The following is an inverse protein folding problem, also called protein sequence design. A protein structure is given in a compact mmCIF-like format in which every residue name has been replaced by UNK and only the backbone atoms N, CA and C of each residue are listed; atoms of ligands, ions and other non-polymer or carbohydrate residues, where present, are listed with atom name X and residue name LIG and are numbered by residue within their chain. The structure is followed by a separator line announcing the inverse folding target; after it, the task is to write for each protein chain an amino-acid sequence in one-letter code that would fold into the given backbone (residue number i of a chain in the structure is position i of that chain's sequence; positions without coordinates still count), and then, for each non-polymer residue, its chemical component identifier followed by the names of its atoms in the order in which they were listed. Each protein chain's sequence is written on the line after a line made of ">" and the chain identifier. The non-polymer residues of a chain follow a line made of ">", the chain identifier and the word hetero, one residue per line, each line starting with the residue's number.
data_IF_964880145614
#
_entry.id   IF_964880145614
#
_cell.length_a   1.000
_cell.length_b   1.000
_cell.length_c   1.000
_cell.angle_alpha   90.00
_cell.angle_beta   90.00
_cell.angle_gamma   90.00
#
_symmetry.space_group_name_H-M   'P 1'
#
loop_
_entity.id
_entity.type
_entity.pdbx_description
1 polymer ?
#
# COMPACT_ATOMS: atom_id res chain seq x y z
N UNK A 1 -13.09 -6.86 -38.06
CA UNK A 1 -11.46 -6.57 -38.21
C UNK A 1 -10.73 -7.34 -36.85
N UNK A 2 -10.00 -8.25 -37.30
CA UNK A 2 -9.23 -9.08 -36.31
C UNK A 2 -7.77 -8.04 -36.09
N UNK A 3 -8.06 -7.07 -34.85
CA UNK A 3 -6.40 -6.75 -34.14
C UNK A 3 -5.65 -8.08 -33.99
N UNK A 4 -4.38 -7.76 -34.85
CA UNK A 4 -3.42 -8.47 -34.85
C UNK A 4 -2.49 -8.22 -33.47
N UNK A 5 -2.74 -9.02 -32.98
CA UNK A 5 -1.89 -9.09 -31.57
C UNK A 5 -0.29 -8.79 -31.61
N UNK A 6 0.12 -7.70 -31.62
CA UNK A 6 1.38 -7.44 -31.62
C UNK A 6 1.84 -8.22 -30.82
N UNK A 7 3.15 -9.11 -31.23
CA UNK A 7 3.97 -9.82 -30.41
C UNK A 7 5.06 -9.35 -29.56
N UNK A 8 4.72 -8.41 -28.56
CA UNK A 8 5.75 -7.79 -28.02
C UNK A 8 7.12 -9.41 -27.03
N UNK A 9 8.69 -8.43 -27.50
CA UNK A 9 9.55 -9.98 -27.42
C UNK A 9 9.54 -9.53 -25.13
N UNK A 10 9.64 -10.63 -24.77
CA UNK A 10 10.21 -10.92 -22.79
C UNK A 10 11.04 -9.77 -22.83
N UNK A 11 11.99 -9.79 -23.47
CA UNK A 11 12.95 -8.32 -22.93
C UNK A 11 13.97 -8.10 -24.63
N UNK A 12 14.33 -6.55 -24.34
CA UNK A 12 14.65 -5.88 -24.96
C UNK A 12 16.95 -5.60 -24.65
N UNK A 13 17.41 -5.16 -25.74
CA UNK A 13 18.56 -4.68 -25.15
C UNK A 13 18.39 -3.74 -24.27
N UNK A 14 19.22 -3.03 -23.44
CA UNK A 14 19.12 -1.60 -23.07
C UNK A 14 19.59 -0.87 -23.39
N UNK A 15 19.44 0.52 -23.77
CA UNK A 15 20.11 1.43 -24.73
C UNK A 15 20.17 2.78 -23.74
N UNK A 16 21.55 3.35 -23.20
CA UNK A 16 21.84 4.05 -22.23
C UNK A 16 21.38 5.67 -22.44
N UNK A 17 21.16 6.18 -23.63
CA UNK A 17 20.61 7.22 -24.00
C UNK A 17 18.94 7.18 -24.13
N UNK A 18 18.68 6.28 -24.52
CA UNK A 18 16.87 6.04 -24.55
C UNK A 18 16.12 6.01 -23.55
N UNK A 19 17.14 4.64 -22.85
CA UNK A 19 16.67 3.92 -21.76
C UNK A 19 15.83 2.71 -22.18
N UNK A 20 14.45 2.59 -21.37
CA UNK A 20 13.77 1.39 -22.14
C UNK A 20 12.54 2.26 -22.68
N UNK A 21 11.75 1.38 -23.64
CA UNK A 21 10.66 1.55 -24.24
C UNK A 21 9.68 1.22 -23.06
N UNK A 22 8.84 2.46 -23.48
CA UNK A 22 7.22 1.91 -22.75
C UNK A 22 6.62 0.93 -22.34
N UNK A 23 5.92 0.39 -21.24
CA UNK A 23 5.63 -1.08 -21.10
C UNK A 23 7.08 -2.17 -20.73
N UNK A 24 7.83 -1.58 -20.54
CA UNK A 24 9.45 -2.16 -20.14
C UNK A 24 10.13 -1.85 -18.62
N UNK A 25 11.06 -2.10 -18.24
CA UNK A 25 11.98 -1.55 -16.90
C UNK A 25 13.26 -2.05 -17.57
N UNK A 26 14.36 -1.58 -16.65
CA UNK A 26 15.50 -1.76 -17.11
C UNK A 26 15.62 -2.93 -15.73
N UNK A 27 16.16 -3.82 -15.70
CA UNK A 27 16.77 -4.92 -15.11
C UNK A 27 18.22 -4.96 -15.34
N UNK A 28 18.90 -4.55 -14.30
CA UNK A 28 20.67 -4.39 -13.45
C UNK A 28 21.26 -5.14 -13.91
N UNK A 29 22.49 -4.98 -14.15
CA UNK A 29 22.87 -6.70 -14.62
C UNK A 29 23.42 -7.32 -13.44
N UNK A 30 23.32 -8.59 -13.19
CA UNK A 30 23.39 -9.60 -12.37
C UNK A 30 24.26 -10.74 -13.00
N UNK A 31 24.86 -11.44 -11.87
CA UNK A 31 25.73 -12.71 -11.84
C UNK A 31 24.86 -13.93 -11.66
N UNK A 32 24.15 -14.89 -13.06
CA UNK A 32 23.82 -15.78 -12.75
C UNK A 32 24.09 -16.73 -11.55
N UNK A 33 22.96 -17.95 -11.48
CA UNK A 33 23.43 -19.01 -10.57
C UNK A 33 24.90 -20.10 -11.36
N UNK A 34 24.83 -19.83 -12.92
CA UNK A 34 26.06 -20.95 -13.49
C UNK A 34 27.37 -19.72 -13.75
N UNK A 35 27.37 -18.39 -12.61
CA UNK A 35 28.60 -17.63 -12.82
C UNK A 35 28.18 -16.65 -13.90
N UNK A 36 27.61 -16.70 -14.88
CA UNK A 36 27.60 -15.62 -16.06
C UNK A 36 27.09 -14.42 -15.55
N UNK A 37 27.59 -13.46 -16.16
CA UNK A 37 27.20 -12.02 -16.11
C UNK A 37 26.36 -11.87 -17.38
N UNK A 38 25.40 -11.83 -16.79
CA UNK A 38 23.80 -10.96 -17.60
C UNK A 38 23.61 -9.39 -17.94
N UNK A 39 24.05 -8.88 -18.70
CA UNK A 39 23.89 -7.57 -18.87
C UNK A 39 22.71 -6.80 -18.36
N UNK A 40 22.37 -5.65 -18.37
CA UNK A 40 21.68 -4.67 -18.08
C UNK A 40 20.85 -5.06 -19.62
N UNK A 41 19.38 -5.53 -19.58
CA UNK A 41 18.28 -5.38 -20.00
C UNK A 41 16.91 -4.65 -19.94
N UNK A 42 16.09 -4.38 -21.04
CA UNK A 42 15.33 -3.52 -21.02
C UNK A 42 14.10 -5.34 -20.85
N UNK A 43 13.27 -5.69 -19.68
CA UNK A 43 12.36 -6.61 -19.43
C UNK A 43 11.11 -6.07 -19.46
N UNK A 44 10.08 -6.76 -19.99
CA UNK A 44 8.11 -6.32 -19.88
C UNK A 44 8.00 -6.02 -18.30
N UNK A 45 7.55 -4.82 -18.35
CA UNK A 45 6.90 -5.17 -16.85
C UNK A 45 5.69 -5.82 -16.93
N UNK A 46 5.83 -6.26 -15.66
CA UNK A 46 4.36 -7.45 -14.98
C UNK A 46 3.82 -6.26 -14.17
N UNK A 47 3.78 -5.50 -13.76
CA UNK A 47 2.76 -4.57 -13.63
C UNK A 47 2.67 -2.85 -14.36
N UNK A 48 1.34 -2.70 -14.14
CA UNK A 48 1.15 -1.08 -14.20
C UNK A 48 1.76 -0.18 -13.94
N UNK A 49 2.54 -0.30 -13.25
CA UNK A 49 2.96 1.05 -12.69
C UNK A 49 4.28 1.52 -12.93
N UNK A 50 4.61 2.70 -13.19
CA UNK A 50 5.62 3.19 -13.76
C UNK A 50 7.19 2.87 -12.56
N UNK A 51 6.24 3.01 -11.01
CA UNK A 51 7.46 3.58 -10.29
C UNK A 51 7.47 1.78 -9.86
N UNK A 52 8.59 1.16 -9.03
CA UNK A 52 8.66 0.26 -8.18
C UNK A 52 8.10 0.18 -6.80
N UNK A 53 7.54 -0.79 -6.02
CA UNK A 53 7.27 -1.20 -5.13
C UNK A 53 8.15 -0.40 -4.28
N UNK A 54 9.54 -0.29 -4.34
CA UNK A 54 10.52 0.19 -3.60
C UNK A 54 10.60 2.28 -3.60
N UNK A 55 10.22 2.33 -5.16
CA UNK A 55 10.22 3.69 -5.31
C UNK A 55 8.91 3.98 -4.44
N UNK A 56 7.61 3.72 -4.84
CA UNK A 56 6.39 3.93 -3.94
C UNK A 56 6.42 3.75 -2.28
N UNK A 57 7.31 2.95 -1.53
CA UNK A 57 7.53 2.92 -0.49
C UNK A 57 8.62 3.91 -0.16
N UNK A 58 9.21 4.81 -0.95
CA UNK A 58 10.40 5.76 -0.50
C UNK A 58 9.32 6.97 -0.57
N UNK A 59 9.01 7.16 -1.48
CA UNK A 59 8.07 8.23 -1.69
C UNK A 59 6.82 8.41 -0.52
N UNK A 60 6.19 7.65 -0.35
CA UNK A 60 5.59 7.54 0.84
C UNK A 60 6.15 7.63 2.54
N UNK A 61 7.19 7.03 2.67
CA UNK A 61 7.70 7.82 3.80
C UNK A 61 8.53 9.14 3.76
N UNK A 62 9.37 9.77 2.78
CA UNK A 62 9.56 10.89 2.41
C UNK A 62 8.49 11.84 2.72
N UNK A 63 6.82 11.79 2.15
CA UNK A 63 6.16 12.72 2.33
C UNK A 63 5.66 12.92 4.04
N UNK A 64 5.67 11.48 4.77
CA UNK A 64 5.63 11.72 5.68
C UNK A 64 6.78 12.11 6.80
N UNK A 65 8.29 11.99 6.30
CA UNK A 65 9.30 12.72 7.30
C UNK A 65 8.75 14.47 6.46
N UNK A 66 8.57 14.88 5.10
CA UNK A 66 8.15 16.70 4.91
C UNK A 66 7.40 16.85 5.87
N UNK A 67 6.19 16.20 6.48
CA UNK A 67 5.03 16.48 7.18
C UNK A 67 5.62 16.70 8.50
N UNK A 68 6.11 15.50 9.49
CA UNK A 68 7.13 16.12 10.33
C UNK A 68 7.79 17.28 10.23
N UNK A 69 8.82 17.70 9.58
CA UNK A 69 9.67 18.43 9.72
C UNK A 69 9.17 19.97 9.19
N UNK A 70 7.95 19.94 8.47
CA UNK A 70 6.86 21.17 8.42
C UNK A 70 5.95 21.35 9.81
N UNK A 71 6.37 20.49 11.06
CA UNK A 71 5.83 21.00 11.83
C UNK A 71 7.46 21.11 13.18
N UNK A 72 8.43 21.32 12.39
CA UNK A 72 9.89 21.66 13.29
C UNK A 72 10.08 20.52 13.91
N UNK A 73 9.94 19.21 13.54
CA UNK A 73 10.84 17.96 13.99
C UNK A 73 11.57 17.64 13.19
N UNK A 74 12.85 17.31 14.17
CA UNK A 74 14.27 17.62 13.51
C UNK A 74 14.40 15.95 13.42
N UNK A 75 15.63 15.57 12.27
CA UNK A 75 15.59 14.13 12.21
C UNK A 75 15.68 13.36 13.19
N UNK A 76 16.79 13.62 14.60
CA UNK A 76 16.63 13.35 15.78
C UNK A 76 15.34 12.66 16.54
N UNK A 77 14.31 13.59 16.06
CA UNK A 77 13.25 13.49 16.91
C UNK A 77 12.38 12.46 16.67
N UNK A 78 12.60 12.07 15.15
CA UNK A 78 11.70 11.04 14.35
C UNK A 78 12.76 9.91 14.20
N UNK A 79 13.61 9.44 14.44
CA UNK A 79 14.55 8.72 14.37
C UNK A 79 15.26 7.93 15.84
N UNK A 80 14.20 7.96 16.75
CA UNK A 80 14.75 7.55 18.06
C UNK A 80 14.71 5.52 18.34
N UNK A 81 15.83 5.51 17.96
CA UNK A 81 16.29 4.13 18.66
C UNK A 81 16.09 3.74 19.49
N UNK A 82 15.00 4.07 20.10
CA UNK A 82 14.82 3.66 21.45
C UNK A 82 14.25 1.82 21.84
N UNK A 83 14.85 0.95 21.90
CA UNK A 83 14.23 -0.20 22.42
C UNK A 83 13.37 -0.12 23.29
N UNK A 84 12.06 -0.72 23.30
CA UNK A 84 11.12 -0.68 24.11
C UNK A 84 11.14 -2.13 24.79
N UNK A 85 10.40 -2.07 26.24
CA UNK A 85 10.44 -3.00 26.78
C UNK A 85 9.41 -4.31 25.94
N UNK A 86 9.43 -5.48 27.02
CA UNK A 86 8.67 -6.58 26.23
C UNK A 86 7.38 -6.05 26.60
N UNK A 87 6.38 -7.06 25.51
CA UNK A 87 5.50 -6.43 25.07
C UNK A 87 4.73 -5.00 25.07
N UNK A 88 6.16 -4.24 24.61
CA UNK A 88 5.64 -2.58 23.96
C UNK A 88 6.62 -2.45 22.53
N UNK A 89 5.61 -1.86 21.84
CA UNK A 89 6.11 -1.54 20.42
C UNK A 89 6.50 0.43 20.26
N UNK A 90 7.40 0.24 19.47
CA UNK A 90 8.04 2.16 19.03
C UNK A 90 7.24 2.03 18.22
N UNK A 91 6.28 3.33 18.39
CA UNK A 91 5.31 3.90 17.18
C UNK A 91 6.41 5.42 17.50
N UNK A 92 6.87 5.33 16.13
CA UNK A 92 7.16 6.23 15.42
C UNK A 92 5.97 7.52 15.42
N UNK A 93 7.17 9.01 15.24
CA UNK A 93 6.38 10.35 15.73
C UNK A 93 5.61 10.20 14.34
N UNK A 94 4.44 11.13 14.53
CA UNK A 94 3.83 11.38 13.14
C UNK A 94 2.82 12.48 13.48
N UNK A 95 2.35 13.16 12.28
CA UNK A 95 1.25 14.26 11.88
C UNK A 95 -0.17 13.77 12.14
N UNK A 96 -1.04 13.75 13.24
CA UNK A 96 -2.21 13.66 12.79
C UNK A 96 -3.31 14.59 12.71
N UNK A 97 -3.82 14.65 11.62
CA UNK A 97 -4.45 15.96 11.33
C UNK A 97 -6.16 15.64 11.91
N UNK A 98 -6.41 16.60 12.20
CA UNK A 98 -7.89 16.77 12.89
C UNK A 98 -8.70 16.83 11.67
N UNK A 99 -9.95 16.08 11.63
CA UNK A 99 -11.04 16.26 10.36
C UNK A 99 -11.86 17.77 10.96
N UNK A 100 -12.42 17.73 9.61
CA UNK A 100 -13.04 18.93 10.35
C UNK A 100 -14.08 19.16 11.29
N UNK A 101 -15.24 18.32 11.20
CA UNK A 101 -16.45 17.93 12.26
C UNK A 101 -15.79 17.80 13.68
N UNK A 102 -14.49 17.08 13.64
CA UNK A 102 -13.85 16.86 15.64
C UNK A 102 -13.95 18.75 15.42
N UNK A 103 -13.22 19.46 14.85
CA UNK A 103 -13.14 20.67 15.01
C UNK A 103 -14.05 21.53 15.36
N UNK A 104 -15.10 21.38 14.67
CA UNK A 104 -16.68 21.92 15.09
C UNK A 104 -17.07 21.27 16.21
N UNK A 105 -17.31 19.57 15.96
CA UNK A 105 -18.37 19.53 17.03
C UNK A 105 -17.60 18.79 18.68
N UNK A 106 -16.24 19.42 18.48
CA UNK A 106 -15.38 18.68 19.35
C UNK A 106 -15.20 17.12 19.63
N UNK A 107 -14.44 16.80 20.71
CA UNK A 107 -14.92 15.26 21.44
C UNK A 107 -14.52 15.09 22.71
N UNK A 108 -14.82 14.03 23.40
CA UNK A 108 -15.13 14.14 24.26
C UNK A 108 -13.78 13.38 25.22
N UNK A 109 -13.09 14.84 26.50
CA UNK A 109 -12.23 13.91 27.13
C UNK A 109 -12.04 13.94 28.90
N UNK A 110 -11.73 12.40 29.32
CA UNK A 110 -11.83 12.15 30.70
C UNK A 110 -10.37 12.76 31.08
N UNK A 111 -11.05 13.28 32.56
CA UNK A 111 -9.46 13.91 33.33
C UNK A 111 -9.93 13.23 34.58
N UNK A 112 -9.57 12.64 34.94
CA UNK A 112 -9.93 11.72 36.02
C UNK A 112 -11.24 11.76 36.14
N UNK A 113 -12.43 12.27 36.94
CA UNK A 113 -13.82 11.65 37.54
C UNK A 113 -14.72 12.97 36.53
N UNK A 114 -13.61 13.83 36.07
CA UNK A 114 -14.68 15.20 34.87
C UNK A 114 -14.54 14.65 33.77
N UNK A 115 -15.25 15.20 32.93
CA UNK A 115 -15.72 14.72 31.20
C UNK A 115 -16.02 16.34 30.89
N UNK A 116 -15.55 16.49 29.85
CA UNK A 116 -15.27 17.90 28.63
C UNK A 116 -15.48 17.66 27.81
N UNK A 117 -15.74 18.54 26.42
CA UNK A 117 -15.87 18.53 24.91
C UNK A 117 -14.16 19.25 24.79
N UNK A 118 -13.65 19.11 23.78
CA UNK A 118 -12.52 19.49 23.66
C UNK A 118 -12.29 19.64 22.54
N UNK A 119 -12.22 20.86 21.92
CA UNK A 119 -12.11 21.38 20.24
C UNK A 119 -10.58 22.00 19.92
N UNK A 120 -10.07 21.38 19.01
CA UNK A 120 -8.95 21.56 19.00
C UNK A 120 -8.69 22.90 17.38
N UNK A 121 -8.44 24.01 18.28
CA UNK A 121 -7.48 25.10 16.99
C UNK A 121 -6.63 25.28 15.65
N UNK A 122 -5.85 23.81 16.13
CA UNK A 122 -5.23 23.74 14.67
C UNK A 122 -5.36 22.47 14.39
N UNK A 123 -5.19 22.49 13.07
CA UNK A 123 -5.23 21.56 12.15
C UNK A 123 -4.83 20.38 12.04
N UNK A 124 -3.66 20.65 12.43
CA UNK A 124 -2.50 18.82 12.58
C UNK A 124 -2.12 18.93 14.06
N UNK A 125 -1.86 18.11 15.14
CA UNK A 125 -1.00 17.99 15.99
C UNK A 125 0.51 17.09 15.52
N UNK A 126 1.29 17.18 16.21
CA UNK A 126 2.48 16.10 16.34
C UNK A 126 2.11 15.33 17.25
N UNK A 127 2.01 13.59 16.85
CA UNK A 127 2.07 13.28 18.31
C UNK A 127 3.27 12.11 18.23
N UNK A 128 4.30 12.66 19.54
CA UNK A 128 5.69 12.38 19.71
C UNK A 128 5.62 10.72 19.03
N UNK A 129 6.84 10.00 19.09
CA UNK A 129 6.99 8.89 19.08
C UNK A 129 7.40 8.51 21.03
N UNK A 130 6.56 7.32 21.13
CA UNK A 130 6.55 6.53 21.92
C UNK A 130 6.64 4.76 22.40
N UNK A 131 7.03 4.29 23.05
CA UNK A 131 6.51 2.93 23.38
C UNK A 131 5.10 2.52 24.02
N UNK A 132 4.31 1.97 22.96
CA UNK A 132 2.82 1.56 23.16
C UNK A 132 2.69 0.13 23.51
N UNK A 133 1.91 -0.36 24.12
CA UNK A 133 1.42 -1.56 24.19
C UNK A 133 1.26 -2.54 22.57
N UNK A 134 1.72 -3.42 22.67
CA UNK A 134 1.60 -4.25 21.26
C UNK A 134 0.03 -5.07 21.58
N UNK A 135 -0.58 -4.48 20.38
CA UNK A 135 -2.12 -4.98 20.49
C UNK A 135 -2.14 -5.55 18.78
N UNK A 136 -1.10 -6.07 18.49
CA UNK A 136 -1.29 -7.19 17.29
C UNK A 136 -1.97 -6.38 16.14
N UNK A 137 -1.90 -4.99 15.77
CA UNK A 137 -3.01 -4.54 15.53
C UNK A 137 -2.27 -4.73 13.76
N UNK A 138 -2.48 -4.75 12.60
CA UNK A 138 -1.93 -4.29 11.38
C UNK A 138 -1.28 -3.35 11.25
N UNK A 139 -0.24 -3.02 10.93
CA UNK A 139 0.51 -1.58 10.24
C UNK A 139 1.54 -1.30 11.68
N UNK A 140 1.16 -1.53 13.18
CA UNK A 140 1.89 -1.13 14.35
C UNK A 140 3.29 -1.86 14.71
N UNK A 141 3.41 -2.83 14.10
CA UNK A 141 4.63 -4.00 14.15
C UNK A 141 5.51 -4.10 13.08
N UNK A 142 6.33 -5.20 12.97
CA UNK A 142 7.06 -5.47 12.10
C UNK A 142 6.10 -5.33 10.60
N UNK A 143 6.68 -4.89 9.79
CA UNK A 143 6.12 -4.40 8.30
C UNK A 143 6.33 -5.34 7.50
N UNK A 144 5.24 -6.53 7.71
CA UNK A 144 5.24 -7.51 6.70
C UNK A 144 5.03 -7.23 5.07
N UNK A 145 4.11 -6.01 5.45
CA UNK A 145 3.10 -6.19 4.30
C UNK A 145 3.84 -4.32 3.91
N UNK A 146 4.31 -4.02 2.21
CA UNK A 146 4.26 -2.94 2.03
C UNK A 146 3.38 -1.33 1.96
N UNK A 147 3.53 -0.73 2.02
CA UNK A 147 2.44 -0.12 2.21
C UNK A 147 1.52 0.00 1.16
N UNK A 148 0.34 -0.13 1.16
CA UNK A 148 -0.51 -0.27 -0.25
C UNK A 148 -1.39 1.39 -0.66
N UNK A 149 -1.21 1.17 -2.02
CA UNK A 149 -1.92 2.12 -2.71
C UNK A 149 -3.23 2.05 -2.47
N UNK A 150 -3.91 3.63 -2.68
CA UNK A 150 -4.70 3.46 -1.95
C UNK A 150 -5.64 3.94 -3.51
N UNK A 151 -6.99 3.48 -3.16
CA UNK A 151 -8.23 3.35 -4.42
C UNK A 151 -8.05 2.93 -5.64
N UNK A 152 -7.01 1.64 -5.78
CA UNK A 152 -7.07 1.11 -7.30
C UNK A 152 -7.98 0.15 -7.32
N UNK A 153 -8.69 -0.38 -6.74
CA UNK A 153 -10.47 -1.23 -6.57
C UNK A 153 -11.78 -0.24 -6.77
N UNK A 154 -11.46 0.37 -5.89
CA UNK A 154 -12.51 1.59 -5.95
C UNK A 154 -12.94 2.35 -7.01
N UNK A 155 -11.81 2.71 -7.88
CA UNK A 155 -12.03 3.39 -9.06
C UNK A 155 -12.42 2.74 -10.16
N UNK A 156 -12.23 1.01 -10.05
CA UNK A 156 -13.85 0.79 -10.73
C UNK A 156 -14.84 0.32 -10.28
N UNK A 157 -15.13 0.99 -8.84
CA UNK A 157 -16.18 0.73 -8.20
C UNK A 157 -16.65 -0.01 -7.22
N UNK A 158 -16.04 -0.77 -6.79
CA UNK A 158 -15.37 -1.70 -5.64
C UNK A 158 -15.79 -1.57 -4.88
N UNK A 159 -16.52 -2.17 -3.63
CA UNK A 159 -16.46 -1.52 -2.41
C UNK A 159 -17.11 -2.94 -1.57
N UNK A 160 -16.57 -3.00 -0.54
CA UNK A 160 -17.25 -4.44 0.28
C UNK A 160 -18.55 -4.49 0.81
N UNK A 161 -18.97 -3.28 0.82
CA UNK A 161 -20.04 -3.16 1.31
C UNK A 161 -21.44 -3.67 0.41
N UNK A 162 -20.63 -3.30 -1.39
CA UNK A 162 -22.15 -3.43 -2.06
C UNK A 162 -22.18 -4.96 -2.27
N UNK A 163 -23.55 -5.26 -2.82
CA UNK A 163 -23.58 -6.18 -3.11
C UNK A 163 -23.06 -7.46 -4.11
N UNK A 164 -23.03 -8.89 -3.97
CA UNK A 164 -21.76 -9.60 -4.65
C UNK A 164 -21.33 -9.45 -6.33
N UNK A 165 -22.93 -9.13 -6.80
CA UNK A 165 -22.99 -9.26 -8.07
C UNK A 165 -21.97 -7.56 -8.36
N UNK A 166 -22.36 -6.63 -8.30
CA UNK A 166 -21.56 -5.18 -7.94
C UNK A 166 -20.15 -5.58 -8.01
N UNK A 167 -19.83 -5.74 -6.34
CA UNK A 167 -18.56 -6.12 -6.30
C UNK A 167 -17.79 -6.68 -7.48
N UNK A 168 -18.30 -8.19 -8.01
CA UNK A 168 -18.01 -9.14 -9.00
C UNK A 168 -17.85 -7.93 -10.31
N UNK A 169 -18.59 -7.33 -11.05
CA UNK A 169 -18.78 -6.29 -12.05
C UNK A 169 -17.43 -5.26 -11.42
N UNK A 170 -17.03 -4.65 -10.87
CA UNK A 170 -16.31 -3.83 -10.49
C UNK A 170 -15.10 -4.99 -10.44
N UNK A 171 -14.67 -6.08 -9.95
CA UNK A 171 -13.83 -6.76 -10.52
C UNK A 171 -13.39 -7.22 -12.17
N UNK A 172 -14.21 -7.56 -12.73
CA UNK A 172 -14.16 -7.90 -14.26
C UNK A 172 -13.71 -6.31 -14.73
N UNK A 173 -14.26 -5.12 -14.51
CA UNK A 173 -13.77 -3.96 -14.95
C UNK A 173 -12.41 -3.72 -14.27
N UNK A 174 -12.34 -4.10 -13.46
CA UNK A 174 -10.30 -3.71 -12.61
C UNK A 174 -9.70 -5.05 -13.62
N UNK A 175 -10.22 -6.17 -14.10
CA UNK A 175 -9.61 -7.34 -14.37
C UNK A 175 -8.92 -6.66 -16.14
N UNK A 176 -9.16 -5.94 -16.93
CA UNK A 176 -9.03 -5.31 -18.15
C UNK A 176 -7.69 -4.30 -17.85
N UNK A 177 -7.14 -3.95 -16.45
CA UNK A 177 -6.63 -2.84 -16.24
C UNK A 177 -5.04 -3.92 -15.41
N UNK A 178 -5.86 -4.67 -14.52
CA UNK A 178 -4.50 -5.13 -13.38
C UNK A 178 -4.26 -6.31 -13.41
N UNK A 179 -4.99 -7.77 -14.83
CA UNK A 179 -5.23 -8.90 -14.74
C UNK A 179 -5.64 -9.52 -13.44
N UNK A 180 -6.35 -10.36 -13.77
CA UNK A 180 -6.90 -11.64 -12.68
C UNK A 180 -5.48 -11.63 -11.46
N UNK A 181 -4.44 -11.75 -11.75
CA UNK A 181 -3.48 -12.23 -10.53
C UNK A 181 -2.81 -10.54 -10.10
N UNK A 182 -3.14 -9.54 -10.56
CA UNK A 182 -2.93 -8.58 -9.91
C UNK A 182 -3.88 -8.20 -9.57
N UNK A 183 -5.27 -8.60 -9.52
CA UNK A 183 -6.09 -8.24 -8.49
C UNK A 183 -6.17 -9.42 -7.45
N UNK A 184 -6.07 -10.05 -7.35
CA UNK A 184 -5.90 -11.26 -6.17
C UNK A 184 -4.95 -11.43 -5.77
N UNK A 185 -3.27 -10.85 -6.32
CA UNK A 185 -2.83 -10.06 -4.86
C UNK A 185 -3.58 -8.77 -4.34
N UNK A 186 -4.11 -8.00 -4.47
CA UNK A 186 -4.76 -6.72 -3.69
C UNK A 186 -5.66 -7.09 -2.81
N UNK A 187 -6.58 -8.21 -3.28
CA UNK A 187 -7.34 -8.71 -2.41
C UNK A 187 -6.91 -9.35 -1.04
N UNK A 188 -5.97 -10.33 -1.77
CA UNK A 188 -4.85 -11.16 -0.84
C UNK A 188 -4.71 -10.68 0.17
N UNK A 189 -4.38 -9.21 0.15
CA UNK A 189 -3.08 -7.99 0.60
C UNK A 189 -4.29 -7.18 1.93
N UNK A 190 -5.25 -6.63 1.19
CA UNK A 190 -6.60 -6.06 1.90
C UNK A 190 -6.91 -7.02 3.09
N UNK A 191 -7.23 -8.48 2.76
CA UNK A 191 -7.57 -9.52 3.42
C UNK A 191 -7.01 -9.79 4.87
N UNK A 192 -5.60 -9.62 4.59
CA UNK A 192 -4.69 -10.10 5.42
C UNK A 192 -4.63 -9.25 6.49
N UNK A 193 -4.32 -7.99 6.34
CA UNK A 193 -4.33 -6.83 6.70
C UNK A 193 -5.83 -6.45 7.71
N UNK A 194 -6.81 -6.68 7.48
CA UNK A 194 -7.95 -6.46 7.84
C UNK A 194 -8.24 -7.41 8.71
N UNK A 195 -7.98 -8.47 9.17
CA UNK A 195 -8.20 -10.00 9.66
C UNK A 195 -8.91 -9.30 10.82
N UNK A 196 -8.01 -8.69 11.79
CA UNK A 196 -7.83 -7.94 12.92
C UNK A 196 -8.63 -6.71 13.57
N UNK A 197 -8.78 -5.81 12.12
CA UNK A 197 -9.44 -4.86 12.40
C UNK A 197 -10.93 -4.65 12.07
N UNK A 198 -10.94 -5.29 11.18
CA UNK A 198 -12.38 -5.59 10.10
C UNK A 198 -13.16 -7.52 9.50
N UNK A 199 -12.61 -7.33 10.70
CA UNK A 199 -12.89 -9.35 10.39
C UNK A 199 -14.13 -9.54 9.20
N UNK A 200 -14.89 -8.82 9.55
CA UNK A 200 -15.99 -9.11 8.25
C UNK A 200 -16.05 -8.73 7.11
N UNK A 201 -15.45 -7.60 6.87
CA UNK A 201 -14.41 -7.12 5.12
C UNK A 201 -13.61 -7.86 4.99
N UNK A 202 -12.80 -7.96 6.14
CA UNK A 202 -11.54 -9.14 5.41
C UNK A 202 -11.95 -10.60 4.85
N UNK A 203 -13.10 -11.07 5.51
CA UNK A 203 -14.01 -12.64 5.10
C UNK A 203 -14.74 -12.02 3.66
N UNK A 204 -14.80 -10.95 3.16
CA UNK A 204 -15.38 -10.44 1.56
C UNK A 204 -14.59 -10.56 0.93
N UNK A 205 -13.13 -9.89 1.13
CA UNK A 205 -12.13 -9.75 0.25
C UNK A 205 -11.70 -11.30 -0.24
N UNK A 206 -11.40 -11.87 0.99
CA UNK A 206 -11.35 -13.59 0.48
C UNK A 206 -12.33 -14.21 0.05
N UNK A 207 -13.71 -13.76 0.24
CA UNK A 207 -14.77 -14.97 -0.59
C UNK A 207 -14.31 -13.92 -2.03
N UNK A 208 -14.07 -12.82 -2.17
CA UNK A 208 -13.60 -12.34 -3.72
C UNK A 208 -12.40 -12.39 -4.31
N UNK A 209 -11.36 -12.47 -3.44
CA UNK A 209 -10.17 -13.17 -3.71
C UNK A 209 -10.20 -14.58 -4.43
N UNK A 210 -11.21 -15.75 -3.50
CA UNK A 210 -11.60 -17.35 -4.39
C UNK A 210 -12.31 -16.96 -5.47
N UNK A 211 -13.09 -15.96 -5.81
CA UNK A 211 -13.65 -15.59 -6.88
C UNK A 211 -13.03 -15.34 -8.28
N UNK A 212 -12.30 -14.28 -7.81
CA UNK A 212 -11.38 -14.11 -9.06
C UNK A 212 -10.46 -14.82 -9.23
N UNK A 213 -10.06 -16.12 -8.82
CA UNK A 213 -9.21 -17.26 -9.12
C UNK A 213 -9.68 -18.41 -9.90
N UNK A 214 -10.99 -18.45 -9.23
CA UNK A 214 -12.20 -18.75 -10.02
C UNK A 214 -12.48 -18.87 -11.33
N UNK A 215 -13.23 -17.49 -11.19
CA UNK A 215 -13.89 -17.72 -12.23
C UNK A 215 -12.89 -16.30 -13.41
N UNK A 216 -11.61 -16.09 -13.15
CA UNK A 216 -10.92 -15.13 -13.77
C UNK A 216 -9.32 -15.65 -14.39
N UNK A 217 -9.38 -16.57 -13.62
CA UNK A 217 -7.88 -17.23 -13.63
C UNK A 217 -7.65 -18.51 -15.08
N UNK A 218 -7.01 -18.06 -15.46
CA UNK A 218 -5.31 -18.58 -14.91
C UNK A 218 -4.99 -17.99 -14.11
N UNK A 219 -4.51 -18.43 -12.81
CA UNK A 219 -3.31 -17.11 -12.00
C UNK A 219 -1.94 -16.90 -12.50
N UNK A 220 -1.76 -16.75 -14.01
CA UNK A 220 -0.40 -16.66 -14.99
C UNK A 220 0.76 -14.99 -14.62
N UNK A 221 1.07 -15.12 -14.01
CA UNK A 221 2.40 -13.75 -14.02
C UNK A 221 2.87 -14.02 -16.27
N UNK A 222 2.36 -13.13 -16.43
CA UNK A 222 2.33 -13.42 -18.36
C UNK A 222 3.70 -13.71 -18.70
#
# INVERSE_FOLDING_TARGET
>A
MAQTRKIYPRSLPYNASKGCPSGYHKRMTYKSSSGRVVPSRCVKATTVYANTSKEFKRGVTQKAARRLKSHGMTNTTVNVRKACPPGKILRKAYVRRFRTNIRERGYTVKRGSQVYKAYPRATSTVVQAACIKDKGLPGKGPQEIAPLRKGELMKHGYSYRKSDLDRHEALRKAAKEFGALGIYRKLDAVAKLSVRAAPRASAIFKKDRNWVKRRLGPLKAF
#
